data_IF_980244848968
#
_entry.id   IF_980244848968
#
_cell.length_a   1.000
_cell.length_b   1.000
_cell.length_c   1.000
_cell.angle_alpha   90.00
_cell.angle_beta   90.00
_cell.angle_gamma   90.00
#
_symmetry.space_group_name_H-M   'P 1'
#
loop_
_entity.id
_entity.type
_entity.pdbx_description
1 polymer ?
#
# COMPACT_ATOMS: atom_id res chain seq x y z
N UNK A 1 -8.11 1.85 17.39
CA UNK A 1 -7.26 0.91 16.94
C UNK A 1 -6.51 1.16 15.76
N UNK A 2 -5.44 1.37 15.35
CA UNK A 2 -5.16 1.79 14.17
C UNK A 2 -5.31 0.72 13.19
N UNK A 3 -6.03 0.63 11.91
CA UNK A 3 -5.85 -0.24 10.99
C UNK A 3 -5.25 -0.55 9.83
N UNK A 4 -4.84 -1.85 9.88
CA UNK A 4 -3.94 -2.02 8.89
C UNK A 4 -4.30 -2.03 7.27
N UNK A 5 -3.71 -1.76 6.18
CA UNK A 5 -3.60 -1.70 4.82
C UNK A 5 -2.64 -2.38 4.21
N UNK A 6 -3.10 -3.09 3.44
CA UNK A 6 -1.88 -3.80 2.72
C UNK A 6 -2.08 -3.63 0.84
N UNK A 7 -1.32 -3.29 0.25
CA UNK A 7 -0.96 -2.60 -1.28
C UNK A 7 -0.87 -4.56 -2.13
N UNK A 8 -1.59 -4.65 -3.02
CA UNK A 8 -1.63 -5.69 -3.30
C UNK A 8 -1.48 -4.97 -4.73
N UNK A 9 -0.48 -5.85 -5.70
CA UNK A 9 -0.16 -5.59 -7.24
C UNK A 9 -0.84 -6.65 -7.66
N UNK A 10 -1.27 -6.33 -9.05
CA UNK A 10 -1.99 -8.34 -9.81
C UNK A 10 -1.84 -6.95 -11.13
N UNK A 11 -0.85 -7.52 -12.11
CA UNK A 11 -0.73 -7.20 -13.54
C UNK A 11 -0.29 -5.09 -13.32
N UNK A 12 -1.15 -4.91 -13.74
CA UNK A 12 -1.29 -3.26 -14.25
C UNK A 12 -2.22 -2.19 -12.94
N UNK A 13 -2.41 -3.29 -12.05
CA UNK A 13 -3.35 -2.52 -10.90
C UNK A 13 -3.00 -2.88 -9.52
N UNK A 14 -3.08 -1.82 -8.69
CA UNK A 14 -2.59 -1.58 -7.29
C UNK A 14 -4.44 -1.70 -6.15
N UNK A 15 -4.28 -2.56 -6.06
CA UNK A 15 -5.35 -2.90 -4.83
C UNK A 15 -5.16 -2.66 -3.25
N UNK A 16 -5.99 -1.82 -2.58
CA UNK A 16 -5.85 -1.53 -0.81
C UNK A 16 -6.78 -2.78 -0.07
N UNK A 17 -6.15 -3.74 0.71
CA UNK A 17 -6.43 -4.49 0.99
C UNK A 17 -7.00 -4.34 2.81
N UNK A 18 -7.77 -4.30 3.54
CA UNK A 18 -8.02 -4.09 4.85
C UNK A 18 -8.98 -4.84 5.17
N UNK A 19 -8.39 -5.56 6.54
CA UNK A 19 -9.21 -6.83 7.01
C UNK A 19 -9.64 -8.44 5.99
N UNK A 20 -8.86 -8.20 5.02
CA UNK A 20 -9.03 -9.33 3.86
C UNK A 20 -10.08 -9.20 2.67
N UNK A 21 -10.41 -7.53 2.94
CA UNK A 21 -11.09 -6.68 2.35
C UNK A 21 -11.12 -6.42 0.84
N UNK A 22 -10.90 -6.44 -0.44
CA UNK A 22 -10.37 -5.34 -1.63
C UNK A 22 -11.46 -4.05 -1.23
N UNK A 23 -10.97 -3.20 -0.69
CA UNK A 23 -11.60 -1.93 -0.52
C UNK A 23 -12.11 -0.75 -1.31
N UNK A 24 -10.26 -0.83 -2.41
CA UNK A 24 -10.37 -0.03 -3.79
C UNK A 24 -9.14 -0.74 -4.64
N UNK A 25 -9.26 -0.18 -5.99
CA UNK A 25 -8.10 -0.31 -6.99
C UNK A 25 -7.70 0.65 -7.38
N UNK A 26 -6.41 0.94 -7.81
CA UNK A 26 -5.61 2.09 -8.54
C UNK A 26 -4.74 1.11 -9.63
N UNK A 27 -4.64 2.42 -10.62
CA UNK A 27 -3.56 2.19 -11.38
C UNK A 27 -1.73 2.04 -11.13
N UNK A 28 -2.07 2.49 -10.02
CA UNK A 28 -0.29 2.23 -9.91
C UNK A 28 -0.44 1.85 -7.88
N UNK A 29 0.38 1.34 -7.50
CA UNK A 29 0.70 1.14 -5.95
C UNK A 29 0.82 2.22 -5.05
N UNK A 30 1.33 3.37 -5.90
CA UNK A 30 1.87 4.74 -5.05
C UNK A 30 0.66 5.80 -4.80
N UNK A 31 -0.33 5.43 -5.34
CA UNK A 31 -1.55 6.41 -5.51
C UNK A 31 -2.02 5.58 -4.39
N UNK A 32 -2.40 4.13 -4.70
CA UNK A 32 -3.03 3.13 -3.70
C UNK A 32 -2.79 3.67 -2.36
N UNK A 33 -1.18 3.28 -1.99
CA UNK A 33 -0.68 3.85 -0.84
C UNK A 33 -0.90 4.97 -0.18
N UNK A 34 -1.06 6.21 -1.02
CA UNK A 34 -1.19 7.62 -0.21
C UNK A 34 -2.28 7.49 -0.04
N UNK A 35 -3.58 7.06 -0.85
CA UNK A 35 -4.55 7.03 -0.29
C UNK A 35 -5.09 5.94 0.71
N UNK A 36 -4.16 5.01 1.21
CA UNK A 36 -4.85 4.32 2.54
C UNK A 36 -4.08 5.08 3.51
N UNK A 37 -3.08 5.91 3.20
CA UNK A 37 -2.06 6.39 4.61
C UNK A 37 -3.09 7.82 4.70
N UNK A 38 -3.49 8.29 3.74
CA UNK A 38 -4.20 9.79 4.22
C UNK A 38 -5.40 9.43 4.36
N UNK A 39 -5.99 8.18 4.94
CA UNK A 39 -7.67 8.02 5.72
C UNK A 39 -6.47 7.58 7.05
N UNK A 40 -5.45 7.52 7.66
CA UNK A 40 -4.85 7.24 8.74
C UNK A 40 -4.58 5.85 8.58
N UNK A 41 -4.95 5.01 8.11
CA UNK A 41 -4.53 3.38 7.93
C UNK A 41 -2.64 3.28 8.10
N UNK A 42 -2.10 2.33 8.52
CA UNK A 42 -1.19 2.09 8.88
C UNK A 42 -0.89 1.04 7.51
N UNK A 43 0.00 1.64 6.33
CA UNK A 43 0.26 0.95 5.08
C UNK A 43 1.34 -0.11 4.75
N UNK A 44 1.17 -0.67 4.23
CA UNK A 44 2.14 -1.83 3.85
C UNK A 44 2.29 -1.83 2.37
N UNK A 45 3.50 -2.21 1.28
CA UNK A 45 3.67 -2.21 0.12
C UNK A 45 4.42 -3.67 0.21
N UNK A 46 4.14 -4.74 -0.53
CA UNK A 46 5.07 -5.67 -1.21
C UNK A 46 6.82 -4.77 -2.09
N UNK A 47 7.97 -5.25 -1.13
CA UNK A 47 9.20 -5.25 -1.90
C UNK A 47 9.68 -6.16 -2.04
N UNK A 48 10.65 -6.43 -3.18
CA UNK A 48 11.24 -7.77 -3.60
C UNK A 48 13.05 -7.31 -3.33
N UNK A 49 13.33 -7.66 -2.24
CA UNK A 49 14.58 -8.32 -2.06
C UNK A 49 15.87 -9.72 -1.70
N UNK A 50 16.11 -9.57 -2.98
CA UNK A 50 17.21 -10.97 -3.03
C UNK A 50 16.14 -12.23 -3.54
N UNK A 51 15.24 -11.77 -4.28
CA UNK A 51 14.13 -12.93 -5.12
C UNK A 51 13.54 -13.16 -4.09
N UNK A 52 13.10 -12.68 -2.48
CA UNK A 52 12.13 -12.71 -1.83
C UNK A 52 10.63 -11.46 -1.21
N UNK A 53 9.85 -11.90 -1.28
CA UNK A 53 8.94 -10.69 -1.11
C UNK A 53 8.61 -10.60 0.12
N UNK A 54 9.00 -9.05 1.04
CA UNK A 54 8.84 -8.58 1.94
C UNK A 54 7.96 -7.35 1.92
N UNK A 55 6.66 -7.39 3.28
CA UNK A 55 5.87 -6.14 3.39
C UNK A 55 6.85 -4.90 4.18
N UNK A 56 7.11 -4.18 2.99
CA UNK A 56 7.64 -2.94 4.19
C UNK A 56 6.54 -1.63 4.32
N UNK A 57 6.92 -1.25 5.69
CA UNK A 57 5.64 -0.23 6.08
C UNK A 57 5.85 1.15 4.91
N UNK A 58 4.88 1.77 4.70
CA UNK A 58 4.47 2.61 3.53
C UNK A 58 5.17 3.95 4.04
N UNK A 59 5.74 4.70 4.10
CA UNK A 59 6.33 6.21 4.26
C UNK A 59 6.19 6.94 3.80
N UNK A 60 5.69 7.73 2.88
CA UNK A 60 5.30 8.67 2.16
C UNK A 60 6.72 9.92 2.41
N UNK A 61 7.89 9.62 0.94
CA UNK A 61 8.60 10.29 0.87
C UNK A 61 8.14 12.23 1.15
N UNK A 62 8.35 12.71 2.34
CA UNK A 62 7.77 13.91 2.36
C UNK A 62 8.55 14.66 1.70
N UNK A 63 8.50 15.09 0.14
CA UNK A 63 9.03 16.45 -0.73
C UNK A 63 7.97 17.67 -0.36
N UNK A 64 8.84 17.94 0.26
CA UNK A 64 8.43 19.55 0.91
C UNK A 64 8.44 20.35 -0.53
N UNK A 65 7.60 20.65 -1.38
CA UNK A 65 7.31 21.43 -2.32
C UNK A 65 7.35 22.95 -1.77
#
# INVERSE_FOLDING_TARGET
MIKTAYIVEDNDKASVLIEHSIMKSFDDSETAALWAFSLGYRVYKKSVLHGKDFWVKYTPSFHKG
#
